data_IF_429625539362
#
_entry.id   IF_429625539362
#
_cell.length_a   1.000
_cell.length_b   1.000
_cell.length_c   1.000
_cell.angle_alpha   90.00
_cell.angle_beta   90.00
_cell.angle_gamma   90.00
#
_symmetry.space_group_name_H-M   'P 1'
#
loop_
_entity.id
_entity.type
_entity.pdbx_description
1 polymer ?
#
# COMPACT_ATOMS: atom_id res chain seq x y z
N UNK A 1 36.02 -1.71 6.64
CA UNK A 1 35.01 -0.64 7.22
C UNK A 1 34.13 -0.46 6.31
N UNK A 2 32.81 -0.15 7.18
CA UNK A 2 32.46 -0.94 8.28
C UNK A 2 30.29 -1.70 8.15
N UNK A 3 30.44 -2.51 8.69
CA UNK A 3 29.31 -3.24 8.70
C UNK A 3 28.56 -2.75 9.31
N UNK A 4 28.60 -1.57 9.99
CA UNK A 4 27.49 -1.60 11.27
C UNK A 4 26.38 -0.37 11.46
N UNK A 5 25.87 0.24 10.44
CA UNK A 5 25.01 1.48 10.33
C UNK A 5 23.79 0.77 10.17
N UNK A 6 23.49 -0.29 9.40
CA UNK A 6 21.61 -0.17 9.20
C UNK A 6 21.37 -1.50 10.16
N UNK A 7 21.86 -2.53 11.04
CA UNK A 7 21.18 -3.22 11.95
C UNK A 7 21.00 -2.62 13.33
N UNK A 8 21.46 -1.48 13.47
CA UNK A 8 21.23 -0.88 14.83
C UNK A 8 19.77 0.12 14.00
N UNK A 9 19.56 0.39 13.51
CA UNK A 9 18.56 1.36 13.07
C UNK A 9 17.45 0.20 13.04
N UNK A 10 17.45 -0.71 11.91
CA UNK A 10 16.31 -1.80 12.02
C UNK A 10 16.14 -2.45 13.41
N UNK A 11 17.03 -2.39 14.40
CA UNK A 11 16.55 -3.28 15.80
C UNK A 11 15.76 -1.77 16.71
N UNK A 12 16.09 -1.07 16.57
CA UNK A 12 15.59 0.45 17.28
C UNK A 12 14.50 0.67 16.93
N UNK A 13 14.29 0.56 15.63
CA UNK A 13 12.14 0.92 15.20
C UNK A 13 11.65 -0.44 15.47
N UNK A 14 12.08 -1.66 16.11
CA UNK A 14 11.48 -2.66 16.36
C UNK A 14 11.10 -2.31 18.02
N UNK A 15 11.94 -1.87 18.84
CA UNK A 15 11.54 -1.54 20.14
C UNK A 15 10.29 -0.60 20.52
N UNK A 16 9.70 0.18 19.53
CA UNK A 16 8.83 1.42 19.79
C UNK A 16 7.48 0.40 19.58
N UNK A 17 7.02 1.06 20.74
CA UNK A 17 5.66 0.75 20.98
C UNK A 17 4.79 0.52 19.93
N UNK A 18 4.26 -1.08 20.15
CA UNK A 18 2.79 -1.14 19.46
C UNK A 18 1.88 -0.26 18.59
N UNK A 19 1.98 1.08 20.13
CA UNK A 19 0.63 1.69 19.93
C UNK A 19 1.24 3.12 18.86
N UNK A 20 2.62 2.94 18.91
CA UNK A 20 3.27 4.28 17.72
C UNK A 20 2.89 3.48 16.27
N UNK A 21 3.29 2.38 16.22
CA UNK A 21 3.08 1.86 14.70
C UNK A 21 1.72 1.88 14.38
N UNK A 22 0.77 1.85 15.50
CA UNK A 22 -0.62 1.89 14.94
C UNK A 22 -1.13 3.26 14.38
N UNK A 23 -0.44 4.29 15.40
CA UNK A 23 -0.30 5.66 14.75
C UNK A 23 0.06 6.32 13.25
N UNK A 24 0.97 5.67 13.33
CA UNK A 24 2.30 5.66 12.26
C UNK A 24 1.28 5.18 11.12
N UNK A 25 0.43 4.04 10.73
CA UNK A 25 -0.06 3.88 10.39
C UNK A 25 -1.67 4.69 9.41
N UNK A 26 -2.33 5.06 10.56
CA UNK A 26 -3.00 5.59 10.48
C UNK A 26 -2.80 7.49 9.94
N UNK A 27 -1.59 7.22 10.57
CA UNK A 27 -1.27 8.65 10.14
C UNK A 27 -0.40 9.04 8.79
N UNK A 28 -0.28 7.83 8.44
CA UNK A 28 0.34 7.54 6.84
C UNK A 28 -0.89 7.39 5.95
N UNK A 29 -1.58 6.87 6.67
CA UNK A 29 -3.00 6.80 5.79
C UNK A 29 -3.46 7.66 5.53
N UNK A 30 -3.72 8.73 6.78
CA UNK A 30 -4.51 9.93 6.92
C UNK A 30 -4.22 10.86 6.28
N UNK A 31 -2.54 11.53 6.22
CA UNK A 31 -2.08 13.06 5.93
C UNK A 31 -1.14 13.15 5.23
N UNK A 32 -0.09 12.05 4.91
CA UNK A 32 1.06 12.14 3.82
C UNK A 32 0.73 12.09 2.36
N UNK A 33 0.07 11.16 1.88
CA UNK A 33 0.03 10.65 0.20
C UNK A 33 -0.51 11.46 -0.56
N UNK A 34 -1.82 11.63 -0.19
CA UNK A 34 -2.87 12.47 -0.53
C UNK A 34 -2.60 14.33 -0.81
N UNK A 35 -2.18 14.35 0.49
CA UNK A 35 -1.60 15.91 0.56
C UNK A 35 -0.65 16.16 -0.20
N UNK A 36 0.29 15.49 -0.18
CA UNK A 36 0.95 15.65 -0.90
C UNK A 36 1.12 15.60 -2.83
N UNK A 37 0.37 14.52 -3.19
CA UNK A 37 -0.51 14.34 -4.45
C UNK A 37 -1.05 15.58 -4.71
N UNK A 38 -1.76 15.96 -4.22
CA UNK A 38 -2.79 16.69 -4.65
C UNK A 38 -3.02 18.62 -4.05
N UNK A 39 -2.40 18.53 -3.45
CA UNK A 39 -2.02 20.26 -2.65
C UNK A 39 -1.80 20.95 -3.73
N UNK A 40 -2.29 22.00 -4.02
CA UNK A 40 -2.24 23.12 -5.06
C UNK A 40 -2.07 22.54 -6.46
N UNK A 41 -2.97 21.22 -7.08
CA UNK A 41 -3.59 20.95 -7.96
C UNK A 41 -5.39 21.68 -8.19
N UNK A 42 -5.75 21.83 -9.47
CA UNK A 42 -6.71 22.25 -10.03
C UNK A 42 -8.05 21.61 -9.60
N UNK A 43 -7.68 20.50 -8.53
CA UNK A 43 -8.46 19.47 -8.18
C UNK A 43 -9.10 19.80 -7.11
N UNK A 44 -7.76 20.21 -6.28
CA UNK A 44 -8.00 20.66 -4.62
C UNK A 44 -8.69 22.10 -4.63
N UNK A 45 -8.88 23.14 -5.43
CA UNK A 45 -9.71 24.23 -5.73
C UNK A 45 -11.24 23.57 -5.84
N UNK A 46 -11.28 22.38 -6.05
CA UNK A 46 -13.26 22.05 -6.01
C UNK A 46 -13.93 21.86 -4.87
N UNK A 47 -15.14 22.45 -4.43
CA UNK A 47 -15.34 22.17 -2.94
C UNK A 47 -15.67 20.98 -2.53
N UNK A 48 -16.11 19.90 -4.03
CA UNK A 48 -16.05 18.19 -3.48
C UNK A 48 -14.85 17.24 -2.88
N UNK A 49 -13.93 18.08 -3.66
CA UNK A 49 -12.48 17.40 -3.62
C UNK A 49 -12.09 17.69 -2.29
N UNK A 50 -12.26 16.70 -1.29
CA UNK A 50 -11.10 16.51 -0.06
C UNK A 50 -10.12 16.24 -0.13
N UNK A 51 -8.77 17.05 0.17
CA UNK A 51 -7.69 16.64 0.01
C UNK A 51 -7.39 16.18 1.48
N UNK A 52 -7.06 14.93 1.43
CA UNK A 52 -6.32 14.32 2.59
C UNK A 52 -7.56 13.49 3.34
N UNK A 53 -8.59 13.40 2.85
CA UNK A 53 -10.34 12.99 3.31
C UNK A 53 -10.33 12.18 2.72
N UNK A 54 -11.54 11.41 3.05
CA UNK A 54 -12.56 10.48 2.34
C UNK A 54 -13.27 11.33 1.53
N UNK A 55 -13.24 10.41 0.75
CA UNK A 55 -14.52 10.59 -0.43
C UNK A 55 -15.60 11.44 -0.20
N UNK A 56 -15.93 12.17 -1.15
CA UNK A 56 -17.62 12.45 -1.05
C UNK A 56 -18.48 12.31 -1.82
N UNK A 57 -18.11 12.21 -3.07
CA UNK A 57 -18.75 11.26 -4.02
C UNK A 57 -18.59 10.12 -4.48
N UNK A 58 -19.63 8.95 -4.64
CA UNK A 58 -18.89 7.76 -5.03
C UNK A 58 -18.41 7.84 -6.38
N UNK A 59 -17.23 6.68 -7.09
CA UNK A 59 -16.49 6.65 -7.61
C UNK A 59 -16.34 5.03 -8.13
N UNK A 60 -15.84 5.13 -8.92
CA UNK A 60 -15.75 3.37 -9.67
C UNK A 60 -14.25 3.48 -10.40
N UNK A 61 -13.96 1.70 -9.88
CA UNK A 61 -12.43 1.86 -10.89
C UNK A 61 -12.71 0.30 -11.44
N UNK A 62 -12.46 0.87 -13.00
CA UNK A 62 -12.21 -0.59 -14.05
C UNK A 62 -13.82 -0.89 -14.34
N UNK A 63 -14.80 -0.23 -14.04
CA UNK A 63 -16.25 -0.43 -14.12
C UNK A 63 -17.11 -1.06 -12.99
N UNK A 64 -16.17 -0.96 -11.84
CA UNK A 64 -16.95 -1.46 -10.35
C UNK A 64 -17.20 -0.43 -9.53
N UNK A 65 -18.40 -0.25 -8.91
CA UNK A 65 -18.82 0.69 -8.06
C UNK A 65 -17.28 0.01 -6.50
N UNK A 66 -16.96 0.98 -5.60
CA UNK A 66 -16.10 1.24 -4.78
C UNK A 66 -17.43 0.85 -3.21
N UNK A 67 -16.70 1.30 -2.33
CA UNK A 67 -17.55 1.52 -1.38
C UNK A 67 -18.15 3.01 -1.36
N UNK A 68 -18.99 2.72 -1.17
CA UNK A 68 -20.37 4.07 -1.20
C UNK A 68 -19.32 5.24 0.30
N UNK A 69 -19.49 6.41 -0.03
CA UNK A 69 -18.47 7.44 0.77
C UNK A 69 -18.95 7.13 2.21
N UNK A 70 -20.62 7.27 2.63
CA UNK A 70 -20.70 6.87 4.28
C UNK A 70 -20.06 5.81 4.74
N UNK A 71 -19.84 4.73 4.24
CA UNK A 71 -19.33 2.97 4.41
C UNK A 71 -17.96 3.49 4.55
N UNK A 72 -17.26 4.13 3.94
CA UNK A 72 -15.47 4.51 3.75
C UNK A 72 -15.56 4.60 5.04
N UNK A 73 -15.63 5.31 5.85
CA UNK A 73 -15.09 5.31 7.45
C UNK A 73 -14.90 3.75 8.25
N UNK A 74 -16.31 3.27 7.88
CA UNK A 74 -16.48 2.06 9.10
C UNK A 74 -15.29 0.80 7.90
N UNK A 75 -15.59 0.98 6.88
CA UNK A 75 -14.85 0.07 6.19
C UNK A 75 -13.38 -0.03 5.74
N UNK A 76 -13.01 0.96 6.13
CA UNK A 76 -11.03 1.23 6.07
C UNK A 76 -10.98 1.07 8.10
N UNK A 77 -11.92 1.73 8.59
CA UNK A 77 -11.07 1.51 10.38
C UNK A 77 -11.59 -0.43 10.53
N UNK A 78 -12.40 -1.03 9.85
CA UNK A 78 -12.31 -2.27 9.91
C UNK A 78 -11.40 -3.45 9.12
N UNK A 79 -11.13 -2.84 7.85
CA UNK A 79 -9.55 -3.41 7.01
C UNK A 79 -8.42 -3.56 8.20
N UNK A 80 -8.30 -1.55 8.37
CA UNK A 80 -7.71 -1.87 9.66
C UNK A 80 -6.83 -2.28 11.06
N UNK A 81 -8.18 -2.61 11.41
CA UNK A 81 -8.68 -3.54 12.70
C UNK A 81 -8.02 -5.10 12.38
N UNK A 82 -8.66 -5.29 11.39
CA UNK A 82 -8.10 -7.23 11.03
C UNK A 82 -6.70 -7.41 10.44
N UNK A 83 -5.96 -6.56 10.03
CA UNK A 83 -5.15 -6.20 9.04
C UNK A 83 -3.90 -5.95 10.44
N UNK A 84 -4.11 -5.09 11.67
CA UNK A 84 -3.12 -4.70 12.67
C UNK A 84 -3.63 -5.97 13.62
N UNK A 85 -4.08 -6.95 13.75
CA UNK A 85 -4.48 -8.39 14.67
C UNK A 85 -3.55 -9.10 14.98
N UNK A 86 -2.36 -9.37 13.34
CA UNK A 86 -1.41 -10.14 13.56
C UNK A 86 0.14 -9.68 13.47
N UNK A 87 0.71 -9.22 14.24
CA UNK A 87 2.26 -8.67 14.62
C UNK A 87 2.93 -8.95 13.75
N UNK A 88 2.73 -10.58 12.51
CA UNK A 88 3.64 -9.86 11.31
C UNK A 88 2.46 -10.59 9.91
N UNK A 89 3.01 -9.85 8.97
CA UNK A 89 2.15 -10.44 7.09
C UNK A 89 3.23 -10.63 6.50
N UNK A 90 2.75 -12.21 5.96
CA UNK A 90 3.77 -12.33 4.76
C UNK A 90 2.77 -11.18 3.19
N UNK A 91 3.86 -11.81 2.64
CA UNK A 91 3.74 -11.00 1.16
C UNK A 91 2.20 -11.30 0.93
N UNK A 92 1.34 -12.23 0.56
CA UNK A 92 0.04 -12.54 0.91
C UNK A 92 -0.43 -11.76 1.12
N UNK A 93 -0.25 -11.61 2.89
CA UNK A 93 -1.11 -10.77 3.41
C UNK A 93 -1.02 -9.48 2.64
N UNK A 94 -0.28 -8.93 2.62
CA UNK A 94 0.41 -7.57 1.84
C UNK A 94 -0.93 -6.90 0.54
N UNK A 95 -0.59 -8.30 0.18
CA UNK A 95 -1.14 -8.36 -1.60
C UNK A 95 -2.79 -8.11 -1.23
N UNK A 96 -2.96 -8.92 -0.23
CA UNK A 96 -4.48 -9.17 0.09
C UNK A 96 -4.68 -7.97 1.07
N UNK A 97 -4.24 -6.93 1.71
CA UNK A 97 -4.81 -5.39 2.11
C UNK A 97 -4.97 -4.52 1.07
N UNK A 98 -3.60 -4.61 0.23
CA UNK A 98 -3.48 -3.71 -0.92
C UNK A 98 -5.00 -4.16 -1.71
N UNK A 99 -5.62 -5.28 -2.19
CA UNK A 99 -6.31 -5.62 -2.67
C UNK A 99 -7.82 -4.82 -2.16
N UNK A 100 -8.18 -5.26 -0.79
CA UNK A 100 -9.11 -4.77 0.15
C UNK A 100 -9.02 -2.99 0.40
N UNK A 101 -8.21 -2.46 -0.03
CA UNK A 101 -7.77 -0.96 0.34
C UNK A 101 -8.21 -0.58 -1.21
N UNK A 102 -7.65 -0.87 -2.58
CA UNK A 102 -8.25 -1.05 -3.76
C UNK A 102 -9.67 -0.72 -3.65
N UNK A 103 -10.37 -1.53 -3.56
CA UNK A 103 -11.99 -2.11 -3.21
C UNK A 103 -12.94 -1.24 -2.49
N UNK A 104 -11.95 -0.57 -1.23
CA UNK A 104 -12.65 0.91 -0.45
C UNK A 104 -12.49 1.88 -1.33
N UNK A 105 -11.47 2.47 -1.86
CA UNK A 105 -11.36 3.18 -2.88
C UNK A 105 -11.12 4.52 -1.90
N UNK A 106 -11.07 4.65 -0.56
CA UNK A 106 -11.22 5.34 0.18
C UNK A 106 -11.58 7.45 0.10
N UNK A 107 -10.29 7.75 -1.40
CA UNK A 107 -10.18 8.80 -1.94
C UNK A 107 -10.87 9.19 -3.00
N UNK A 108 -11.25 10.22 -3.54
CA UNK A 108 -11.50 10.63 -4.37
C UNK A 108 -10.74 10.50 -5.63
N UNK A 109 -9.69 10.69 -5.18
CA UNK A 109 -8.90 10.20 -6.60
C UNK A 109 -7.13 9.86 -5.98
N UNK A 110 -5.94 8.88 -6.38
CA UNK A 110 -5.25 9.26 -5.90
C UNK A 110 -5.14 8.07 -5.02
N UNK A 111 -6.17 6.93 -5.07
CA UNK A 111 -6.11 5.56 -4.31
C UNK A 111 -4.89 4.51 -4.88
N UNK A 112 -4.99 3.95 -5.55
CA UNK A 112 -3.73 3.48 -6.24
C UNK A 112 -2.72 3.66 -5.99
N UNK A 113 -1.85 5.26 -6.11
CA UNK A 113 -0.56 5.38 -5.50
C UNK A 113 -0.33 5.27 -4.02
N UNK A 114 -1.74 6.21 -3.25
CA UNK A 114 -1.28 5.53 -2.00
C UNK A 114 -1.36 4.14 -1.43
N UNK A 115 -2.27 3.13 -2.17
CA UNK A 115 -2.56 2.03 -1.85
C UNK A 115 -0.81 0.81 -2.24
N UNK A 116 -0.36 1.57 -2.91
CA UNK A 116 1.05 1.23 -3.52
C UNK A 116 2.44 1.56 -3.23
N UNK A 117 1.66 2.80 -2.29
CA UNK A 117 2.90 3.09 -1.34
C UNK A 117 3.00 2.68 0.54
N UNK A 118 1.45 2.66 0.83
CA UNK A 118 1.17 1.39 1.82
C UNK A 118 2.20 0.25 1.50
N UNK A 119 1.59 -0.72 0.38
CA UNK A 119 2.04 -2.07 0.16
C UNK A 119 3.82 -1.60 0.39
N UNK A 120 4.16 -0.79 -0.12
CA UNK A 120 5.73 -0.25 0.01
C UNK A 120 6.20 -0.40 1.33
N UNK A 121 5.44 0.23 1.89
CA UNK A 121 5.88 0.79 3.44
C UNK A 121 5.50 -1.09 4.40
N UNK A 122 4.36 -1.43 4.09
CA UNK A 122 4.33 -2.59 4.37
C UNK A 122 5.42 -3.87 4.58
N UNK A 123 5.71 -4.02 3.02
CA UNK A 123 6.89 -4.51 2.42
C UNK A 123 7.94 -4.70 3.18
N UNK A 124 8.94 -3.22 3.58
CA UNK A 124 9.72 -2.78 4.08
C UNK A 124 9.72 -3.19 5.86
N UNK A 125 8.49 -2.78 6.67
CA UNK A 125 8.20 -2.83 7.95
C UNK A 125 8.05 -4.55 8.42
N UNK A 126 7.89 -5.48 7.13
CA UNK A 126 7.93 -7.37 7.44
C UNK A 126 8.95 -7.76 6.78
N UNK A 127 10.07 -6.85 6.48
CA UNK A 127 10.83 -7.73 6.10
C UNK A 127 10.16 -8.25 4.61
N UNK A 128 9.75 -8.28 4.18
CA UNK A 128 9.38 -8.81 2.61
C UNK A 128 10.21 -7.78 1.77
N UNK A 129 11.18 -8.18 0.49
CA UNK A 129 11.54 -6.78 -0.77
C UNK A 129 10.42 -6.69 -1.37
N UNK A 130 10.71 -5.36 -1.29
CA UNK A 130 9.41 -4.18 -1.85
C UNK A 130 9.80 -4.98 -3.44
N UNK A 131 8.77 -3.89 -3.99
CA UNK A 131 8.28 -3.97 -5.67
C UNK A 131 8.15 -2.91 -5.97
N UNK A 132 7.88 -2.50 -7.36
CA UNK A 132 7.30 -1.51 -8.08
C UNK A 132 6.71 -2.22 -9.17
N UNK A 133 5.41 -1.73 -9.68
CA UNK A 133 4.60 -2.09 -10.82
C UNK A 133 5.01 -0.94 -11.78
N UNK A 134 5.75 -1.61 -12.85
CA UNK A 134 6.14 -0.28 -13.96
C UNK A 134 4.52 -0.45 -14.85
N UNK A 135 5.02 0.33 -15.76
CA UNK A 135 3.96 0.43 -16.74
C UNK A 135 3.61 -0.76 -17.58
N UNK A 136 4.82 -1.54 -18.18
CA UNK A 136 4.61 -2.30 -18.85
C UNK A 136 4.12 -3.48 -17.74
N UNK A 137 3.87 -3.81 -16.74
CA UNK A 137 3.13 -4.97 -15.80
C UNK A 137 1.69 -4.22 -15.69
N UNK A 138 0.85 -3.56 -16.13
CA UNK A 138 -0.35 -2.81 -15.46
C UNK A 138 -1.31 -3.08 -16.04
N UNK A 139 -1.30 -3.76 -17.07
CA UNK A 139 -2.64 -4.67 -17.69
C UNK A 139 -2.59 -5.95 -16.65
N UNK A 140 -1.42 -6.34 -16.36
CA UNK A 140 -1.43 -8.39 -15.64
C UNK A 140 -2.40 -7.39 -13.93
N UNK A 141 -1.63 -6.45 -13.58
CA UNK A 141 -1.96 -5.99 -12.46
C UNK A 141 -3.09 -5.57 -12.37
N UNK A 142 -4.09 -5.00 -13.55
CA UNK A 142 -5.24 -4.53 -13.15
C UNK A 142 -6.07 -5.97 -13.88
N UNK A 143 -5.63 -6.69 -14.45
CA UNK A 143 -6.51 -8.25 -14.19
C UNK A 143 -6.22 -8.76 -12.91
N UNK A 144 -5.03 -8.81 -12.15
CA UNK A 144 -5.00 -9.50 -11.07
C UNK A 144 -5.97 -9.13 -9.86
N UNK A 145 -6.38 -7.49 -10.19
CA UNK A 145 -6.85 -7.10 -8.89
C UNK A 145 -8.44 -7.72 -9.19
N UNK A 146 -8.57 -7.35 -10.47
CA UNK A 146 -10.20 -7.54 -10.84
C UNK A 146 -10.35 -8.99 -10.96
N UNK A 147 -9.74 -10.19 -10.63
CA UNK A 147 -10.04 -11.88 -10.68
C UNK A 147 -9.57 -12.22 -9.07
N UNK A 148 -8.97 -11.47 -8.22
CA UNK A 148 -8.18 -11.48 -6.77
C UNK A 148 -9.65 -13.16 -6.00
N UNK A 149 -10.97 -12.60 -5.91
CA UNK A 149 -11.69 -13.74 -5.49
C UNK A 149 -11.74 -15.15 -6.33
N UNK A 150 -11.10 -15.15 -7.55
CA UNK A 150 -11.77 -16.30 -7.87
C UNK A 150 -10.24 -17.05 -8.41
N UNK A 151 -8.93 -16.05 -8.81
CA UNK A 151 -7.65 -16.41 -8.39
C UNK A 151 -7.13 -15.53 -8.47
N UNK A 152 -6.26 -15.66 -7.37
CA UNK A 152 -5.53 -14.76 -6.25
C UNK A 152 -3.94 -14.68 -7.05
N UNK A 153 -3.60 -15.78 -7.57
CA UNK A 153 -2.23 -16.20 -8.45
C UNK A 153 -2.29 -15.10 -9.52
N UNK A 154 -3.01 -14.35 -10.00
CA UNK A 154 -2.60 -13.71 -11.13
C UNK A 154 -1.74 -12.30 -10.54
N UNK A 155 -2.26 -12.01 -9.47
CA UNK A 155 -2.07 -10.57 -9.01
C UNK A 155 -0.25 -10.83 -8.20
N UNK A 156 -0.23 -12.09 -7.31
CA UNK A 156 0.70 -12.49 -6.77
C UNK A 156 1.66 -12.88 -7.72
N UNK A 157 1.54 -13.61 -8.59
CA UNK A 157 2.51 -13.55 -9.68
C UNK A 157 2.87 -12.30 -10.15
N UNK A 158 2.25 -11.57 -10.65
CA UNK A 158 2.39 -10.54 -11.14
C UNK A 158 3.61 -9.31 -10.19
N UNK A 159 3.21 -9.48 -8.98
CA UNK A 159 3.78 -8.65 -7.75
C UNK A 159 5.29 -9.26 -7.81
N UNK A 160 5.14 -10.97 -7.73
CA UNK A 160 6.51 -11.90 -7.54
C UNK A 160 7.49 -11.16 -8.87
N UNK A 161 7.12 -11.18 -9.65
CA UNK A 161 7.88 -11.15 -10.81
C UNK A 161 8.20 -9.77 -10.68
N UNK A 162 7.62 -8.28 -10.06
CA UNK A 162 8.13 -7.46 -10.11
C UNK A 162 8.75 -7.24 -8.90
N UNK A 163 8.68 -7.91 -7.86
CA UNK A 163 10.24 -8.34 -6.79
C UNK A 163 10.88 -8.43 -7.47
N UNK A 164 10.93 -9.81 -8.17
CA UNK A 164 12.43 -9.97 -8.59
C UNK A 164 13.23 -9.48 -9.68
N UNK A 165 12.57 -8.49 -10.21
CA UNK A 165 13.07 -7.09 -10.80
C UNK A 165 13.88 -6.43 -9.79
N UNK A 166 13.13 -6.25 -8.58
CA UNK A 166 13.50 -5.33 -7.52
C UNK A 166 14.85 -5.84 -7.15
N UNK A 167 14.78 -6.94 -6.61
CA UNK A 167 15.71 -7.67 -5.99
C UNK A 167 17.28 -7.83 -7.21
N UNK A 168 17.07 -7.50 -8.52
CA UNK A 168 18.01 -7.98 -9.38
C UNK A 168 18.72 -6.41 -9.53
N UNK A 169 17.52 -5.24 -9.04
CA UNK A 169 18.48 -3.79 -9.09
C UNK A 169 19.33 -3.83 -7.57
N UNK A 170 18.96 -4.18 -6.45
CA UNK A 170 19.42 -4.58 -5.28
C UNK A 170 20.83 -5.05 -5.67
N UNK A 171 21.05 -6.72 -6.18
CA UNK A 171 22.13 -7.05 -6.78
C UNK A 171 23.02 -6.48 -7.06
N UNK A 172 22.87 -5.46 -8.32
CA UNK A 172 23.43 -4.69 -9.24
C UNK A 172 24.14 -3.85 -8.36
N UNK A 173 23.18 -2.57 -7.82
CA UNK A 173 23.98 -2.38 -6.59
C UNK A 173 24.53 -2.72 -5.21
N UNK A 174 24.33 -4.30 -5.33
CA UNK A 174 25.61 -4.91 -3.75
C UNK A 174 24.49 -4.96 -2.82
N UNK A 175 23.17 -3.93 -2.06
CA UNK A 175 22.49 -3.98 -1.58
C UNK A 175 21.77 -5.51 -0.92
N UNK A 176 21.86 -5.64 -0.11
CA UNK A 176 21.94 -7.00 0.72
C UNK A 176 20.17 -7.07 1.35
N UNK A 177 19.67 -8.00 1.08
CA UNK A 177 18.48 -8.61 1.28
C UNK A 177 18.16 -9.94 1.59
N UNK A 178 16.96 -9.95 2.95
CA UNK A 178 16.61 -11.61 3.16
C UNK A 178 16.20 -12.35 1.94
N UNK A 179 16.57 -13.40 1.76
CA UNK A 179 15.76 -14.41 0.68
C UNK A 179 15.23 -15.20 2.07
N UNK A 180 13.78 -15.32 1.75
CA UNK A 180 12.79 -16.16 2.41
C UNK A 180 12.76 -17.21 1.57
#
# INVERSE_FOLDING_TARGET
MPRRVWGNTLKQVTKDSEERKRRAVIDFVRFMPLNILKTGTTDSAKDWFAVGDYKRLPNEVGGRETTLPENVAKETKSLLKAYNSNSSHSFENIVDYHVRFERIHPFQDGNGRVGRLIMLKECLAHNVVPFVITENMKSFYYRGLSKWDKENGYLLDTCLAAQDRFKATLDYFRIAYITR
#
